data_IF_156470185079
#
_entry.id   IF_156470185079
#
_cell.length_a   1.000
_cell.length_b   1.000
_cell.length_c   1.000
_cell.angle_alpha   90.00
_cell.angle_beta   90.00
_cell.angle_gamma   90.00
#
_symmetry.space_group_name_H-M   'P 1'
#
loop_
_entity.id
_entity.type
_entity.pdbx_description
1 polymer ?
#
# COMPACT_ATOMS: atom_id res chain seq x y z
N UNK A 1 6.20 -19.73 8.27
CA UNK A 1 5.62 -17.98 7.77
C UNK A 1 6.82 -17.10 8.63
N UNK A 2 7.75 -16.57 8.01
CA UNK A 2 8.63 -16.29 8.54
C UNK A 2 8.69 -14.89 8.78
N UNK A 3 7.54 -13.70 8.76
CA UNK A 3 7.86 -12.42 8.88
C UNK A 3 6.60 -11.91 9.38
N UNK A 4 7.03 -10.86 10.76
CA UNK A 4 5.96 -10.61 11.62
C UNK A 4 5.21 -9.55 10.99
N UNK A 5 4.35 -9.65 9.70
CA UNK A 5 4.32 -8.02 9.25
C UNK A 5 2.62 -7.93 9.66
N UNK A 6 1.74 -6.81 9.72
CA UNK A 6 0.65 -6.03 10.16
C UNK A 6 0.03 -6.09 8.55
N UNK A 7 -0.61 -7.26 8.12
CA UNK A 7 -1.35 -7.39 6.17
C UNK A 7 -2.99 -6.41 6.55
N UNK A 8 -3.43 -5.72 5.67
CA UNK A 8 -4.46 -5.46 5.69
C UNK A 8 -4.87 -5.99 4.35
N UNK A 9 -6.14 -6.64 4.39
CA UNK A 9 -6.42 -7.49 3.28
C UNK A 9 -7.73 -7.07 3.03
N UNK A 10 -8.66 -7.38 1.84
CA UNK A 10 -10.04 -7.58 1.36
C UNK A 10 -9.79 -9.08 0.23
N UNK A 11 -10.46 -9.73 0.85
CA UNK A 11 -10.84 -11.32 0.07
C UNK A 11 -9.68 -11.77 -0.14
N UNK A 12 -8.70 -11.41 1.31
CA UNK A 12 -7.41 -12.39 0.75
C UNK A 12 -6.25 -11.50 0.33
N UNK A 13 -6.61 -10.58 -0.44
CA UNK A 13 -6.08 -9.42 -1.79
C UNK A 13 -5.19 -8.18 -0.92
N UNK A 14 -4.11 -8.43 -0.05
CA UNK A 14 -3.54 -7.19 0.41
C UNK A 14 -3.51 -6.01 0.02
N UNK A 15 -3.75 -4.54 0.25
CA UNK A 15 -3.75 -3.40 -0.27
C UNK A 15 -2.56 -2.94 0.64
N UNK A 16 -2.23 -3.07 2.22
CA UNK A 16 -1.68 -2.64 2.53
C UNK A 16 -0.23 -3.53 4.00
N UNK A 17 1.16 -3.56 4.03
CA UNK A 17 1.36 -4.28 5.04
C UNK A 17 2.46 -3.42 5.67
N UNK A 18 2.87 -3.55 6.91
CA UNK A 18 3.26 -2.79 7.81
C UNK A 18 4.48 -3.71 8.72
N UNK A 19 5.62 -2.99 8.57
CA UNK A 19 6.60 -3.91 9.30
C UNK A 19 6.81 -3.15 10.75
N UNK A 20 6.30 -3.87 11.85
CA UNK A 20 5.87 -3.00 13.11
C UNK A 20 7.18 -3.40 13.63
N UNK A 21 8.12 -3.97 14.02
CA UNK A 21 9.42 -4.18 14.55
C UNK A 21 10.41 -3.57 14.14
N UNK A 22 9.80 -3.02 12.45
CA UNK A 22 11.53 -1.93 11.65
C UNK A 22 10.79 -0.89 11.64
N UNK A 23 10.85 0.25 12.59
CA UNK A 23 10.67 1.73 12.75
C UNK A 23 9.32 1.99 11.75
N UNK A 24 7.97 0.88 11.89
CA UNK A 24 6.91 1.13 11.24
C UNK A 24 6.94 1.36 10.15
N UNK A 25 7.88 1.20 9.06
CA UNK A 25 8.08 1.34 7.71
C UNK A 25 6.73 0.70 7.07
N UNK A 26 5.75 0.92 6.23
CA UNK A 26 5.01 0.32 5.87
C UNK A 26 5.12 0.20 3.53
N UNK A 27 4.37 -0.63 3.28
CA UNK A 27 4.37 -0.97 1.64
C UNK A 27 2.75 -0.81 1.10
N UNK A 28 2.40 0.16 0.31
CA UNK A 28 1.29 -0.15 -0.30
C UNK A 28 1.36 0.50 -1.26
N UNK A 29 -0.41 -0.08 -2.55
CA UNK A 29 0.24 0.17 -3.55
C UNK A 29 0.10 1.20 -3.95
N UNK A 30 0.61 1.93 -5.22
CA UNK A 30 0.92 2.58 -5.63
C UNK A 30 -0.30 2.97 -7.25
N UNK A 31 -0.59 3.96 -8.06
CA UNK A 31 -1.13 4.43 -9.50
C UNK A 31 0.69 3.96 -10.17
N UNK A 32 0.39 3.28 -11.18
CA UNK A 32 2.03 3.03 -12.26
C UNK A 32 2.25 4.66 -12.63
N UNK A 33 1.32 5.21 -12.86
CA UNK A 33 1.53 6.49 -13.60
C UNK A 33 2.35 7.60 -12.80
N UNK A 34 2.08 7.27 -11.46
CA UNK A 34 2.52 8.08 -10.09
C UNK A 34 3.72 7.53 -9.32
N UNK A 35 4.30 6.70 -10.09
CA UNK A 35 5.35 5.74 -9.24
C UNK A 35 6.85 6.14 -9.33
N UNK A 36 6.87 6.80 -10.48
CA UNK A 36 8.33 7.36 -10.70
C UNK A 36 8.73 8.91 -9.63
N UNK A 37 7.43 9.33 -9.81
CA UNK A 37 7.36 10.66 -9.10
C UNK A 37 7.38 10.51 -7.21
N UNK A 38 6.75 9.39 -7.13
CA UNK A 38 6.42 8.74 -5.50
C UNK A 38 8.23 8.35 -5.20
N UNK A 39 8.76 7.61 -6.16
CA UNK A 39 9.55 6.88 -5.64
C UNK A 39 11.24 8.08 -5.69
N UNK A 40 10.80 9.21 -6.17
CA UNK A 40 11.87 10.34 -6.11
C UNK A 40 11.62 11.15 -5.25
N UNK A 41 10.77 10.69 -4.34
CA UNK A 41 10.79 11.86 -2.61
C UNK A 41 11.13 10.95 -1.59
N UNK A 42 12.61 11.73 -0.46
CA UNK A 42 12.93 11.25 0.24
C UNK A 42 12.07 10.18 1.35
N UNK A 43 12.72 8.86 1.71
CA UNK A 43 11.63 8.15 2.49
C UNK A 43 10.62 7.17 1.64
N UNK A 44 10.62 6.89 0.38
CA UNK A 44 10.22 6.35 -0.65
C UNK A 44 10.82 5.97 -1.24
N UNK A 45 10.46 4.23 -1.69
CA UNK A 45 11.23 3.94 -2.44
C UNK A 45 10.16 2.51 -3.09
N UNK A 46 10.63 1.50 -4.40
CA UNK A 46 10.13 0.47 -4.92
C UNK A 46 10.10 -0.09 -3.53
N UNK A 47 8.61 -0.88 -3.06
CA UNK A 47 9.08 -1.94 -1.77
C UNK A 47 9.29 -2.97 -2.81
N UNK A 48 10.12 -4.10 -1.82
CA UNK A 48 10.68 -4.67 -1.88
C UNK A 48 10.17 -6.20 -1.91
N UNK A 49 10.51 -7.23 -2.84
CA UNK A 49 9.37 -8.67 -3.21
C UNK A 49 7.97 -8.08 -3.41
N UNK A 50 7.71 -6.83 -3.65
CA UNK A 50 6.27 -6.29 -4.31
C UNK A 50 6.56 -6.09 -5.77
N UNK A 51 5.06 -6.02 -6.49
CA UNK A 51 5.02 -6.01 -8.08
C UNK A 51 6.15 -4.50 -8.59
N UNK A 52 6.99 -4.63 -9.45
CA UNK A 52 7.59 -3.50 -9.69
C UNK A 52 6.33 -1.96 -10.20
N UNK A 53 6.65 -1.19 -9.79
CA UNK A 53 5.82 0.32 -10.18
C UNK A 53 4.93 -0.10 -9.71
N UNK A 54 4.56 -0.90 -8.94
CA UNK A 54 2.81 -0.51 -8.55
C UNK A 54 2.62 -0.73 -6.72
N UNK A 55 3.71 -1.10 -6.10
CA UNK A 55 4.28 -1.04 -4.84
C UNK A 55 5.43 -0.14 -4.27
N UNK A 56 4.85 1.00 -3.76
CA UNK A 56 6.26 1.14 -2.78
C UNK A 56 5.96 1.10 -1.54
N UNK A 57 7.85 1.36 -0.75
CA UNK A 57 7.63 1.13 0.65
C UNK A 57 7.74 2.72 1.09
N UNK A 58 7.38 2.94 2.10
CA UNK A 58 7.44 4.47 3.01
C UNK A 58 7.79 4.00 3.92
N UNK A 59 8.98 4.68 4.25
CA UNK A 59 10.40 4.49 5.42
C UNK A 59 9.54 4.13 7.17
N UNK A 60 8.65 5.30 6.79
CA UNK A 60 7.64 5.43 8.32
C UNK A 60 6.75 6.68 8.16
N UNK A 61 5.92 6.66 9.11
CA UNK A 61 4.65 7.24 9.40
C UNK A 61 4.74 8.85 9.13
N UNK A 62 6.26 9.43 9.74
CA UNK A 62 6.11 10.64 9.03
C UNK A 62 6.71 11.15 7.73
N UNK A 63 6.76 10.60 6.82
CA UNK A 63 7.41 11.04 5.23
C UNK A 63 5.75 11.41 4.62
N UNK A 64 4.52 10.67 5.68
CA UNK A 64 3.14 11.53 4.72
C UNK A 64 2.67 12.22 5.63
N UNK A 65 1.71 13.17 5.20
CA UNK A 65 1.18 14.14 6.44
C UNK A 65 0.15 13.07 6.42
N UNK A 66 -1.11 13.07 7.88
CA UNK A 66 -2.59 12.33 7.68
C UNK A 66 -3.20 12.63 6.27
N UNK A 67 -3.23 13.50 5.66
CA UNK A 67 -3.85 13.95 5.02
C UNK A 67 -4.10 12.77 3.34
N UNK A 68 -2.67 12.75 3.52
CA UNK A 68 -1.91 12.22 1.97
C UNK A 68 -1.92 10.65 2.40
N UNK A 69 -1.82 10.38 4.01
CA UNK A 69 -1.71 9.09 4.45
C UNK A 69 -2.97 8.50 4.01
N UNK A 70 -4.34 9.26 4.30
CA UNK A 70 -5.21 8.44 4.14
C UNK A 70 -5.65 8.56 2.61
N UNK A 71 -5.66 9.58 1.94
CA UNK A 71 -5.80 9.08 0.42
C UNK A 71 -5.35 8.15 0.28
N UNK A 72 -3.77 7.93 0.48
CA UNK A 72 -3.14 6.65 -0.38
C UNK A 72 -4.02 5.52 0.42
N UNK A 73 -3.90 5.39 1.49
CA UNK A 73 -4.90 3.76 1.76
C UNK A 73 -6.17 3.71 1.49
N UNK A 74 -6.69 4.69 1.16
CA UNK A 74 -8.20 4.88 0.27
C UNK A 74 -8.01 4.44 -0.82
N UNK A 75 -6.97 4.95 -1.96
CA UNK A 75 -6.56 4.69 -3.39
C UNK A 75 -5.94 3.23 -3.44
N UNK A 76 -5.13 2.96 -2.14
CA UNK A 76 -5.02 1.47 -2.56
C UNK A 76 -5.86 0.51 -2.43
N UNK A 77 -6.87 0.65 -1.32
CA UNK A 77 -7.99 0.04 -1.31
C UNK A 77 -8.58 -0.33 -2.61
N UNK A 78 -8.83 1.01 -2.53
CA UNK A 78 -9.91 0.90 -4.48
C UNK A 78 -9.04 0.50 -5.18
N UNK A 79 -7.98 0.51 -5.26
CA UNK A 79 -7.28 -0.30 -6.86
C UNK A 79 -7.62 -1.40 -6.52
N UNK A 80 -6.83 -2.69 -5.34
CA UNK A 80 -7.67 -4.24 -4.84
C UNK A 80 -9.28 -3.97 -5.11
N UNK A 81 -9.89 -3.33 -4.68
CA UNK A 81 -11.52 -3.72 -4.91
C UNK A 81 -11.87 -3.77 -6.23
N UNK A 82 -11.28 -2.66 -7.01
CA UNK A 82 -11.81 -2.72 -8.13
C UNK A 82 -10.86 -4.20 -9.67
N UNK A 83 -10.51 -4.98 -8.45
CA UNK A 83 -9.85 -5.88 -9.42
C UNK A 83 -10.73 -7.52 -8.88
N UNK A 84 -11.71 -7.48 -7.56
CA UNK A 84 -12.36 -7.99 -7.40
C UNK A 84 -13.31 -8.21 -8.23
N UNK A 85 -14.37 -9.26 -8.52
CA UNK A 85 -15.73 -10.03 -9.45
C UNK A 85 -16.92 -8.58 -8.69
N UNK A 86 -17.33 -8.63 -9.89
CA UNK A 86 -18.26 -7.49 -9.34
C UNK A 86 -19.64 -7.48 -7.93
N UNK A 87 -19.55 -9.51 -8.18
CA UNK A 87 -20.65 -9.58 -6.95
C UNK A 87 -20.02 -9.33 -5.63
N UNK A 88 -18.77 -9.74 -5.34
CA UNK A 88 -17.75 -9.53 -4.34
C UNK A 88 -17.73 -7.90 -3.85
N UNK A 89 -17.36 -6.89 -5.24
CA UNK A 89 -17.34 -5.57 -5.29
C UNK A 89 -18.33 -5.23 -4.17
N UNK A 90 -20.09 -5.45 -4.35
CA UNK A 90 -21.29 -5.03 -4.11
C UNK A 90 -21.35 -5.47 -2.32
N UNK A 91 -20.40 -6.54 -1.72
CA UNK A 91 -20.43 -6.71 -0.16
C UNK A 91 -20.18 -5.30 0.90
N UNK A 92 -19.26 -4.79 0.06
CA UNK A 92 -18.93 -3.45 0.27
C UNK A 92 -18.83 -1.94 0.16
N UNK A 93 -20.27 -1.81 -0.76
CA UNK A 93 -20.56 -0.63 -0.64
C UNK A 93 -22.39 -0.25 0.54
#
# INVERSE_FOLDING_TARGET
MKWEHLCFMIEEKIYIIIAIDEGNSFSIKCNPDEFDELAARDGIAQAYHMAKRQWIQIENLDVLNDKELKSRVAESRAMVMAKLPKKIQAKYI
#
